data_IF_642897796262
#
_entry.id   IF_642897796262
#
_cell.length_a   1.000
_cell.length_b   1.000
_cell.length_c   1.000
_cell.angle_alpha   90.00
_cell.angle_beta   90.00
_cell.angle_gamma   90.00
#
_symmetry.space_group_name_H-M   'P 1'
#
loop_
_entity.id
_entity.type
_entity.pdbx_description
1 polymer ?
#
# COMPACT_ATOMS: atom_id res chain seq x y z
N UNK A 1 -75.59 5.76 -11.78
CA UNK A 1 -74.93 5.16 -9.94
C UNK A 1 -73.54 4.71 -10.79
N UNK A 2 -72.46 5.19 -9.98
CA UNK A 2 -70.98 5.25 -10.58
C UNK A 2 -70.05 4.01 -9.34
N UNK A 3 -69.22 3.33 -10.51
CA UNK A 3 -67.95 3.99 -10.48
C UNK A 3 -67.09 4.07 -8.97
N UNK A 4 -66.76 2.38 -8.38
CA UNK A 4 -66.04 2.31 -7.41
C UNK A 4 -65.22 1.10 -7.45
N UNK A 5 -64.39 1.07 -8.72
CA UNK A 5 -63.19 0.07 -9.46
C UNK A 5 -62.00 0.21 -9.79
N UNK A 6 -61.27 1.59 -9.18
CA UNK A 6 -60.35 2.08 -9.69
C UNK A 6 -59.16 2.46 -8.57
N UNK A 7 -58.84 1.70 -7.48
CA UNK A 7 -57.63 2.17 -6.66
C UNK A 7 -57.20 1.20 -5.72
N UNK A 8 -56.26 -0.01 -6.51
CA UNK A 8 -55.73 -0.83 -5.86
C UNK A 8 -54.84 -1.68 -6.54
N UNK A 9 -54.12 -1.02 -7.59
CA UNK A 9 -53.05 -1.95 -7.83
C UNK A 9 -51.54 -0.44 -8.10
N UNK A 10 -51.06 -0.23 -6.86
CA UNK A 10 -50.19 0.84 -7.20
C UNK A 10 -49.05 0.84 -5.87
N UNK A 11 -49.08 -0.42 -5.14
CA UNK A 11 -48.31 -0.85 -3.87
C UNK A 11 -47.56 -1.84 -3.74
N UNK A 12 -47.51 -2.70 -4.90
CA UNK A 12 -46.50 -3.74 -4.95
C UNK A 12 -45.20 -3.71 -5.96
N UNK A 13 -44.74 -2.43 -6.15
CA UNK A 13 -43.53 -2.95 -6.73
C UNK A 13 -42.58 -1.77 -6.23
N UNK A 14 -42.21 -1.81 -4.83
CA UNK A 14 -40.67 -0.92 -4.36
C UNK A 14 -40.48 -1.68 -3.31
N UNK A 15 -41.23 -2.98 -3.20
CA UNK A 15 -40.49 -4.34 -2.43
C UNK A 15 -39.41 -5.24 -2.60
N UNK A 16 -39.07 -4.59 -3.95
CA UNK A 16 -37.98 -5.66 -4.56
C UNK A 16 -36.63 -5.27 -4.87
N UNK A 17 -36.52 -4.01 -4.60
CA UNK A 17 -35.08 -3.23 -4.49
C UNK A 17 -33.93 -3.45 -3.35
N UNK A 18 -34.77 -3.80 -2.69
CA UNK A 18 -33.72 -3.83 -1.02
C UNK A 18 -32.50 -5.23 -0.63
N UNK A 19 -32.75 -6.21 -1.92
CA UNK A 19 -31.58 -7.14 -1.28
C UNK A 19 -30.32 -7.01 -2.26
N UNK A 20 -30.37 -6.37 -3.29
CA UNK A 20 -29.40 -6.11 -3.87
C UNK A 20 -28.21 -5.11 -3.06
N UNK A 21 -28.22 -4.16 -2.99
CA UNK A 21 -27.83 -3.19 -1.84
C UNK A 21 -26.87 -4.19 -0.47
N UNK A 22 -27.41 -4.81 -0.27
CA UNK A 22 -26.85 -5.50 1.27
C UNK A 22 -26.25 -6.60 0.30
N UNK A 23 -25.90 -7.09 -0.56
CA UNK A 23 -24.77 -7.92 -1.23
C UNK A 23 -23.72 -7.20 -1.53
N UNK A 24 -24.12 -5.94 -2.00
CA UNK A 24 -23.20 -5.05 -2.44
C UNK A 24 -22.13 -4.39 -0.72
N UNK A 25 -22.81 -4.54 0.17
CA UNK A 25 -21.76 -3.89 1.19
C UNK A 25 -21.18 -5.33 1.97
N UNK A 26 -21.83 -6.43 1.47
CA UNK A 26 -20.71 -7.49 2.53
C UNK A 26 -19.38 -7.56 1.13
N UNK A 27 -19.45 -7.47 0.06
CA UNK A 27 -18.54 -7.80 -0.69
C UNK A 27 -17.23 -6.88 -0.51
N UNK A 28 -17.40 -5.16 0.00
CA UNK A 28 -16.72 -4.40 0.49
C UNK A 28 -15.58 -4.62 1.49
N UNK A 29 -16.37 -5.28 2.64
CA UNK A 29 -15.62 -5.99 4.39
C UNK A 29 -14.64 -6.95 3.95
N UNK A 30 -14.67 -7.90 3.04
CA UNK A 30 -13.21 -8.34 2.63
C UNK A 30 -12.14 -8.05 2.62
N UNK A 31 -11.50 -6.73 3.03
CA UNK A 31 -10.50 -5.99 2.97
C UNK A 31 -9.56 -7.34 4.28
N UNK A 32 -8.63 -8.48 3.18
CA UNK A 32 -8.00 -8.95 4.12
C UNK A 32 -7.15 -8.16 5.58
N UNK A 33 -7.12 -7.98 6.58
CA UNK A 33 -6.51 -6.75 6.92
C UNK A 33 -4.88 -7.52 6.96
N UNK A 34 -3.65 -6.55 6.88
CA UNK A 34 -2.67 -7.13 7.29
C UNK A 34 -2.09 -7.44 8.25
N UNK A 35 -1.77 -8.62 8.10
CA UNK A 35 -1.15 -9.10 9.75
C UNK A 35 -0.03 -8.22 10.07
N UNK A 36 0.78 -8.79 11.24
CA UNK A 36 1.76 -7.94 12.10
C UNK A 36 2.92 -8.62 11.11
N UNK A 37 3.28 -9.69 10.95
CA UNK A 37 4.04 -10.29 10.43
C UNK A 37 4.28 -9.66 8.84
N UNK A 38 3.06 -9.46 8.31
CA UNK A 38 2.84 -8.62 6.64
C UNK A 38 3.64 -7.31 6.91
N UNK A 39 2.93 -6.35 8.11
CA UNK A 39 3.53 -5.17 8.04
C UNK A 39 4.92 -4.53 8.74
N UNK A 40 5.24 -5.95 9.06
CA UNK A 40 7.13 -5.94 9.65
C UNK A 40 7.96 -6.28 8.20
N UNK A 41 7.55 -7.18 7.53
CA UNK A 41 7.92 -7.67 6.21
C UNK A 41 8.18 -6.34 5.50
N UNK A 42 6.41 -5.55 4.85
CA UNK A 42 6.93 -4.67 4.62
C UNK A 42 7.92 -3.77 4.61
N UNK A 43 7.70 -3.20 6.06
CA UNK A 43 8.83 -2.42 6.72
C UNK A 43 10.64 -2.70 5.90
N UNK A 44 10.42 -3.67 6.40
CA UNK A 44 11.50 -4.06 6.56
C UNK A 44 12.28 -4.02 5.17
N UNK A 45 11.69 -4.77 4.33
CA UNK A 45 11.58 -4.39 2.65
C UNK A 45 11.75 -3.31 2.47
N UNK A 46 10.97 -2.17 2.76
CA UNK A 46 10.93 -0.72 2.09
C UNK A 46 11.75 0.34 2.83
N UNK A 47 12.15 -0.01 3.77
CA UNK A 47 12.93 0.63 4.84
C UNK A 47 14.43 0.74 3.84
N UNK A 48 15.34 0.59 3.69
CA UNK A 48 16.64 0.27 2.66
C UNK A 48 16.28 1.54 1.47
N UNK A 49 15.14 1.36 0.30
CA UNK A 49 14.80 1.94 -0.20
C UNK A 49 13.94 3.42 -0.34
N UNK A 50 13.61 3.57 1.42
CA UNK A 50 13.26 4.70 1.80
C UNK A 50 14.78 5.18 2.06
N UNK A 51 15.61 4.77 2.73
CA UNK A 51 16.74 5.08 3.25
C UNK A 51 17.59 5.99 2.40
N UNK A 52 17.69 5.01 1.36
CA UNK A 52 18.27 5.90 0.08
C UNK A 52 17.85 6.77 -0.87
N UNK A 53 16.44 6.62 -0.89
CA UNK A 53 16.23 8.27 -1.21
C UNK A 53 16.10 9.15 -0.84
N UNK A 54 16.04 9.06 0.72
CA UNK A 54 16.40 10.30 1.91
C UNK A 54 18.01 10.71 1.98
N UNK A 55 18.65 9.75 1.77
CA UNK A 55 19.67 10.23 1.49
C UNK A 55 20.08 10.93 0.60
N UNK A 56 19.83 10.00 -0.86
CA UNK A 56 19.80 11.19 -2.04
C UNK A 56 19.49 12.32 -1.70
N UNK A 57 17.99 12.64 -1.33
CA UNK A 57 17.33 14.20 -0.97
C UNK A 57 17.97 15.12 -0.37
N UNK A 58 18.75 14.04 0.89
CA UNK A 58 18.93 15.38 1.43
C UNK A 58 20.52 15.93 1.30
N UNK A 59 21.40 14.78 0.45
CA UNK A 59 23.40 15.04 0.24
C UNK A 59 22.92 16.48 0.22
N UNK A 60 22.38 17.56 -0.83
CA UNK A 60 22.79 18.88 -1.12
C UNK A 60 22.19 19.67 -0.52
N UNK A 61 21.33 19.11 0.96
CA UNK A 61 20.97 20.10 2.21
C UNK A 61 21.80 19.77 3.50
N UNK A 62 22.50 18.74 3.49
CA UNK A 62 23.40 18.60 5.11
C UNK A 62 24.73 18.70 4.77
N UNK A 63 25.68 19.44 5.83
CA UNK A 63 27.20 18.82 5.58
C UNK A 63 27.57 17.10 5.80
N UNK A 64 28.62 17.05 4.95
CA UNK A 64 29.52 15.55 5.01
C UNK A 64 29.56 14.83 5.74
N UNK A 65 29.78 15.55 6.85
CA UNK A 65 29.90 14.94 8.14
C UNK A 65 28.41 14.72 9.28
N UNK A 66 27.45 14.93 8.53
CA UNK A 66 25.83 14.72 9.28
C UNK A 66 25.70 13.07 9.18
N UNK A 67 25.11 13.37 10.30
CA UNK A 67 24.81 11.84 10.60
C UNK A 67 24.40 10.83 9.15
N UNK A 68 23.85 11.13 9.05
CA UNK A 68 22.79 10.68 7.64
C UNK A 68 23.64 10.24 6.35
N UNK A 69 24.45 11.47 6.12
CA UNK A 69 25.46 11.30 5.31
C UNK A 69 26.70 10.41 5.44
N UNK A 70 27.23 10.67 6.27
CA UNK A 70 28.14 9.96 7.24
C UNK A 70 28.24 8.32 7.66
N UNK A 71 26.73 8.33 8.23
CA UNK A 71 26.66 6.86 8.82
C UNK A 71 25.58 5.80 8.26
N UNK A 72 24.80 6.81 7.67
CA UNK A 72 23.54 5.91 6.99
C UNK A 72 24.06 5.07 5.61
N UNK A 73 25.19 4.64 5.17
CA UNK A 73 25.45 3.78 4.22
C UNK A 73 25.66 2.72 4.77
N UNK A 74 26.35 2.77 5.79
CA UNK A 74 26.97 1.81 6.91
C UNK A 74 25.34 0.80 7.31
N UNK A 75 24.27 1.58 7.44
CA UNK A 75 23.39 0.97 7.84
C UNK A 75 22.68 0.59 6.81
N UNK A 76 22.65 1.18 5.97
CA UNK A 76 21.47 0.91 4.54
C UNK A 76 22.62 -0.62 3.95
N UNK A 77 23.39 -0.61 3.73
CA UNK A 77 24.14 -1.91 3.72
C UNK A 77 23.47 -3.20 4.84
N UNK A 78 23.45 -3.17 5.95
CA UNK A 78 22.72 -4.02 7.17
C UNK A 78 21.28 -4.25 6.61
N UNK A 79 20.79 -3.12 6.29
CA UNK A 79 19.70 -3.14 5.86
C UNK A 79 18.93 -3.78 4.36
N UNK A 80 19.93 -4.25 3.54
CA UNK A 80 19.64 -4.43 2.26
C UNK A 80 19.87 -6.17 2.25
N UNK A 81 20.64 -6.60 3.54
CA UNK A 81 21.13 -7.81 3.77
C UNK A 81 19.50 -8.55 4.10
N UNK A 82 18.99 -7.55 5.06
CA UNK A 82 17.67 -8.30 5.02
C UNK A 82 16.48 -8.42 4.11
N UNK A 83 16.75 -7.58 3.42
CA UNK A 83 15.70 -7.46 2.23
C UNK A 83 15.24 -8.60 1.23
N UNK A 84 16.30 -9.37 1.39
CA UNK A 84 15.36 -10.67 0.63
C UNK A 84 14.39 -11.69 1.95
N UNK A 85 15.21 -12.12 2.97
CA UNK A 85 14.37 -12.64 4.17
C UNK A 85 13.00 -11.84 4.50
N UNK A 86 12.75 -10.85 4.26
CA UNK A 86 11.67 -10.35 4.21
C UNK A 86 10.45 -10.21 3.11
N UNK A 87 10.87 -10.71 1.84
CA UNK A 87 9.98 -10.38 0.76
C UNK A 87 9.00 -11.07 0.73
N UNK A 88 9.10 -12.60 1.66
CA UNK A 88 7.47 -12.85 0.96
C UNK A 88 6.68 -12.53 2.01
N UNK A 89 6.36 -11.77 3.57
CA UNK A 89 6.04 -11.35 3.87
C UNK A 89 5.41 -9.95 3.42
N UNK A 90 6.33 -9.48 2.73
CA UNK A 90 6.43 -8.12 2.24
C UNK A 90 5.56 -8.10 0.76
N UNK A 91 5.40 -9.19 -0.07
CA UNK A 91 4.91 -9.54 -1.14
C UNK A 91 3.37 -9.46 -0.48
N UNK A 92 2.99 -10.21 0.56
CA UNK A 92 1.52 -10.82 0.71
C UNK A 92 0.94 -9.28 1.61
N UNK A 93 1.84 -8.66 2.35
CA UNK A 93 1.52 -7.72 3.10
C UNK A 93 1.00 -6.49 1.56
N UNK A 94 2.13 -6.36 0.73
CA UNK A 94 1.82 -5.59 -0.64
C UNK A 94 -0.15 -5.85 -1.45
N UNK A 95 -0.04 -6.95 -1.52
CA UNK A 95 -1.21 -7.68 -2.05
C UNK A 95 -2.61 -6.94 -1.66
N UNK A 96 -2.33 -7.07 -0.28
CA UNK A 96 -3.24 -6.53 0.50
C UNK A 96 -3.94 -5.24 0.81
N UNK A 97 -2.88 -4.53 0.59
CA UNK A 97 -2.54 -2.95 1.04
C UNK A 97 -2.86 -2.30 -0.68
N UNK A 98 -2.63 -3.12 -1.54
CA UNK A 98 -3.19 -2.12 -2.83
C UNK A 98 -4.62 -2.47 -2.99
N UNK A 99 -5.24 -3.12 -2.31
CA UNK A 99 -7.21 -2.90 -2.60
C UNK A 99 -6.94 -3.66 -4.24
N UNK A 100 -5.95 -4.31 -4.82
CA UNK A 100 -6.21 -4.95 -5.77
C UNK A 100 -7.49 -5.80 -5.94
N UNK A 101 -8.12 -5.63 -7.22
CA UNK A 101 -8.94 -6.87 -7.59
C UNK A 101 -8.61 -8.30 -7.51
N UNK A 102 -9.61 -8.75 -7.12
CA UNK A 102 -9.48 -10.33 -7.54
C UNK A 102 -8.69 -10.86 -8.48
N UNK A 103 -8.88 -10.50 -9.50
CA UNK A 103 -8.09 -10.86 -10.60
C UNK A 103 -6.77 -10.66 -10.88
N UNK A 104 -6.48 -9.03 -10.66
CA UNK A 104 -4.98 -8.47 -10.55
C UNK A 104 -4.39 -9.46 -9.32
N UNK A 105 -4.84 -9.76 -8.33
CA UNK A 105 -4.05 -10.15 -7.16
C UNK A 105 -3.67 -11.51 -7.78
N UNK A 106 -4.44 -12.00 -8.87
CA UNK A 106 -4.35 -13.26 -8.84
C UNK A 106 -2.85 -13.71 -9.89
N UNK A 107 -3.00 -11.97 -11.02
CA UNK A 107 -2.17 -12.37 -11.82
C UNK A 107 -0.86 -11.77 -10.99
N UNK A 108 -0.70 -10.92 -10.66
CA UNK A 108 0.63 -10.54 -9.77
C UNK A 108 0.83 -11.51 -8.90
N UNK A 109 0.12 -12.55 -8.57
CA UNK A 109 0.75 -13.66 -7.66
C UNK A 109 1.43 -14.74 -8.67
N UNK A 110 0.57 -14.54 -9.91
CA UNK A 110 1.11 -15.93 -10.94
C UNK A 110 2.78 -15.13 -11.34
N UNK A 111 2.74 -13.82 -11.34
CA UNK A 111 4.05 -13.61 -11.53
C UNK A 111 5.22 -13.63 -11.02
N UNK A 112 6.93 -14.01 -11.29
CA UNK A 112 7.90 -14.37 -10.99
C UNK A 112 8.11 -14.04 -10.08
N UNK A 113 8.99 -14.00 -8.82
CA UNK A 113 9.69 -12.69 -7.72
C UNK A 113 10.37 -11.37 -8.59
N UNK A 114 11.22 -12.30 -9.53
CA UNK A 114 12.47 -11.15 -10.27
C UNK A 114 11.72 -10.40 -11.11
N UNK A 115 10.72 -10.49 -11.67
CA UNK A 115 9.40 -9.68 -12.27
C UNK A 115 8.70 -8.55 -11.32
N UNK A 116 7.90 -9.30 -10.09
CA UNK A 116 7.71 -8.71 -9.38
C UNK A 116 8.06 -7.64 -8.51
N UNK A 117 9.29 -7.94 -7.59
CA UNK A 117 9.69 -7.09 -6.81
C UNK A 117 10.74 -5.28 -7.72
N UNK A 118 10.94 -5.35 -9.07
CA UNK A 118 11.36 -4.47 -9.51
C UNK A 118 9.88 -2.89 -9.71
N UNK A 119 8.61 -3.78 -9.74
CA UNK A 119 7.62 -3.03 -10.03
C UNK A 119 7.14 -2.55 -8.50
N UNK A 120 7.14 -3.21 -7.86
CA UNK A 120 7.01 -2.63 -6.44
C UNK A 120 7.59 -1.79 -6.01
N UNK A 121 9.08 -2.00 -5.78
CA UNK A 121 9.76 -1.29 -5.57
C UNK A 121 9.82 0.83 -6.33
N UNK A 122 9.70 0.30 -7.43
CA UNK A 122 9.19 1.60 -8.29
C UNK A 122 8.06 1.93 -7.97
N UNK A 123 6.71 1.37 -7.79
CA UNK A 123 5.38 2.05 -7.17
C UNK A 123 6.14 2.76 -6.07
N UNK A 124 6.47 2.43 -5.37
CA UNK A 124 6.83 2.46 -3.81
C UNK A 124 7.69 3.54 -4.19
N UNK A 125 8.50 3.53 -4.44
CA UNK A 125 10.04 5.01 -4.47
C UNK A 125 8.78 6.18 -5.19
N UNK A 126 8.32 5.54 -6.64
CA UNK A 126 7.41 6.96 -6.61
C UNK A 126 6.74 7.76 -5.92
N UNK A 127 6.13 6.75 -4.92
CA UNK A 127 4.83 7.31 -4.12
C UNK A 127 5.36 7.94 -2.91
N UNK A 128 6.44 7.48 -2.52
CA UNK A 128 7.05 7.78 -0.80
C UNK A 128 7.94 8.93 -0.98
N UNK A 129 8.82 8.62 -2.26
CA UNK A 129 10.38 10.21 -2.19
C UNK A 129 9.77 11.54 -2.47
N UNK A 130 9.16 11.62 -3.02
CA UNK A 130 8.23 12.90 -3.49
C UNK A 130 7.82 13.35 -2.39
N UNK A 131 8.01 13.13 -0.85
CA UNK A 131 7.54 13.46 0.70
C UNK A 131 8.73 13.61 1.23
N UNK A 132 9.66 13.29 0.86
CA UNK A 132 11.02 13.49 1.61
C UNK A 132 11.83 14.86 1.02
N UNK A 133 11.31 16.31 1.59
CA UNK A 133 11.68 17.44 1.02
C UNK A 133 12.83 17.65 1.66
N UNK A 134 13.44 18.77 0.77
CA UNK A 134 15.36 18.95 1.50
C UNK A 134 15.06 20.09 2.89
N UNK A 135 13.82 20.71 2.59
CA UNK A 135 13.29 21.23 4.22
C UNK A 135 13.24 20.59 5.23
N UNK A 136 12.95 19.09 5.64
CA UNK A 136 12.97 18.47 6.41
C UNK A 136 14.70 17.52 6.64
N UNK A 137 15.35 17.76 6.09
CA UNK A 137 16.41 17.15 6.24
C UNK A 137 17.43 17.26 7.32
N UNK A 138 17.56 18.51 8.26
CA UNK A 138 18.01 18.94 9.20
C UNK A 138 17.39 18.10 10.74
N UNK A 139 16.12 18.21 10.21
CA UNK A 139 15.08 17.30 11.41
C UNK A 139 15.36 15.89 11.34
N UNK A 140 15.18 15.23 10.12
CA UNK A 140 15.35 13.55 9.85
C UNK A 140 16.69 13.51 10.35
N UNK A 141 18.16 14.65 10.14
CA UNK A 141 19.23 14.04 10.43
C UNK A 141 19.52 13.88 12.10
N UNK A 142 18.37 14.93 12.93
CA UNK A 142 18.62 15.04 14.29
C UNK A 142 18.24 13.58 15.11
N UNK A 143 17.66 12.72 14.12
CA UNK A 143 16.74 11.65 14.73
C UNK A 143 17.39 10.06 14.97
#
# INVERSE_FOLDING_TARGET
MPSHFVRLAATAALAALIPVQAAQAQAQTARSCISREEMRGLVAYLLPTLLDSTISTCKAHLPGDSYLIARAPTLLSRLNEGKDKAWPQAKAGFMKFGGTRASETKLLNAMPDEVIRPFIEAALTAELAPKVKGENCADIDRL
#
